data_IF_624288217435
#
_entry.id   IF_624288217435
#
_cell.length_a   1.000
_cell.length_b   1.000
_cell.length_c   1.000
_cell.angle_alpha   90.00
_cell.angle_beta   90.00
_cell.angle_gamma   90.00
#
_symmetry.space_group_name_H-M   'P 1'
#
loop_
_entity.id
_entity.type
_entity.pdbx_description
1 polymer ?
#
# COMPACT_ATOMS: atom_id res chain seq x y z
N UNK A 1 22.17 28.67 13.96
CA UNK A 1 21.94 27.40 14.08
C UNK A 1 22.83 25.91 13.10
N UNK A 2 23.62 26.37 11.91
CA UNK A 2 24.48 25.69 11.63
C UNK A 2 25.06 25.08 12.47
N UNK A 3 26.52 25.65 13.58
CA UNK A 3 26.78 25.40 14.78
C UNK A 3 26.35 24.16 15.49
N UNK A 4 24.84 24.54 15.51
CA UNK A 4 24.35 23.98 16.48
C UNK A 4 24.30 22.22 15.63
N UNK A 5 23.84 22.38 14.34
CA UNK A 5 23.56 21.01 13.59
C UNK A 5 24.85 20.46 13.64
N UNK A 6 26.02 21.01 13.45
CA UNK A 6 27.48 20.54 12.87
C UNK A 6 28.02 19.16 14.43
N UNK A 7 27.54 20.31 15.77
CA UNK A 7 27.78 19.46 17.24
C UNK A 7 26.76 18.08 16.96
N UNK A 8 25.35 18.35 17.00
CA UNK A 8 24.13 17.40 16.88
C UNK A 8 25.04 16.26 15.77
N UNK A 9 25.02 16.39 14.47
CA UNK A 9 25.63 15.43 13.44
C UNK A 9 26.66 14.69 14.09
N UNK A 10 27.87 15.58 14.54
CA UNK A 10 29.45 14.70 15.21
C UNK A 10 29.06 14.00 16.50
N UNK A 11 27.73 13.99 17.25
CA UNK A 11 27.15 13.26 18.24
C UNK A 11 26.59 11.46 17.46
N UNK A 12 26.19 11.49 16.20
CA UNK A 12 26.11 10.64 15.39
C UNK A 12 26.18 9.16 15.49
N UNK A 13 26.38 8.01 15.83
CA UNK A 13 24.74 7.57 16.04
C UNK A 13 24.37 7.69 17.46
N UNK A 14 25.27 7.83 18.06
CA UNK A 14 24.35 8.03 19.82
C UNK A 14 24.34 9.64 20.08
N UNK A 15 22.70 10.11 19.79
CA UNK A 15 22.40 11.21 20.44
C UNK A 15 22.59 11.74 22.20
N UNK A 16 22.36 10.43 22.53
CA UNK A 16 22.86 10.77 24.10
C UNK A 16 23.63 11.21 25.20
N UNK A 17 24.69 11.83 24.14
CA UNK A 17 26.07 12.30 24.49
C UNK A 17 25.85 13.44 25.21
N UNK A 18 26.51 13.39 26.75
CA UNK A 18 26.20 14.71 27.38
C UNK A 18 26.31 15.70 27.30
N UNK A 19 27.23 16.41 26.07
CA UNK A 19 27.31 16.94 24.74
C UNK A 19 26.21 18.17 24.35
N UNK A 20 25.36 17.27 24.20
CA UNK A 20 23.98 17.72 24.03
C UNK A 20 22.90 18.30 24.54
N UNK A 21 23.38 18.61 26.21
CA UNK A 21 23.07 19.26 27.33
C UNK A 21 22.29 20.52 26.72
N UNK A 22 21.47 21.18 27.44
CA UNK A 22 21.47 22.51 27.20
C UNK A 22 22.57 23.29 27.58
N UNK A 23 22.96 22.93 28.76
CA UNK A 23 23.99 24.01 29.42
C UNK A 23 25.46 23.34 28.50
N UNK A 24 25.98 22.21 28.40
CA UNK A 24 27.19 22.35 27.47
C UNK A 24 26.91 22.87 26.00
N UNK A 25 26.02 22.63 25.32
CA UNK A 25 25.55 23.09 24.13
C UNK A 25 25.61 24.88 24.28
N UNK A 26 24.91 25.20 25.30
CA UNK A 26 24.96 26.69 25.26
C UNK A 26 26.50 27.19 25.55
N UNK A 27 27.24 26.83 26.23
CA UNK A 27 28.83 27.35 26.68
C UNK A 27 29.66 27.05 25.41
N UNK A 28 29.45 26.05 24.34
CA UNK A 28 29.99 25.50 22.90
C UNK A 28 29.75 27.07 22.56
N UNK A 29 28.43 27.01 22.06
CA UNK A 29 27.92 28.08 21.33
C UNK A 29 28.48 29.59 21.72
N UNK A 30 27.92 30.25 23.05
CA UNK A 30 27.88 31.26 23.81
C UNK A 30 29.10 31.65 25.07
N UNK A 31 30.58 31.18 24.29
CA UNK A 31 31.05 31.24 24.83
C UNK A 31 31.56 32.75 26.28
N UNK A 32 31.60 32.29 27.38
CA UNK A 32 31.82 33.36 28.59
C UNK A 32 30.49 34.18 28.78
N UNK A 33 29.57 33.63 28.16
CA UNK A 33 28.11 34.69 28.76
C UNK A 33 27.09 33.54 29.21
N UNK A 34 26.62 34.10 30.22
CA UNK A 34 25.91 33.68 31.19
C UNK A 34 24.63 32.89 30.69
N UNK A 35 24.25 31.41 31.18
CA UNK A 35 23.70 30.79 30.89
C UNK A 35 21.93 31.19 30.53
N UNK A 36 21.40 30.58 29.67
CA UNK A 36 20.08 31.08 29.49
C UNK A 36 19.59 29.56 28.55
N UNK A 37 18.61 29.15 29.93
CA UNK A 37 18.13 27.77 28.74
C UNK A 37 17.39 28.15 28.07
N UNK A 38 16.78 29.05 27.74
CA UNK A 38 15.49 29.56 26.49
C UNK A 38 16.33 29.66 25.37
N UNK A 39 17.50 30.19 25.83
CA UNK A 39 17.92 30.61 23.88
C UNK A 39 17.80 29.33 23.58
N UNK A 40 18.64 28.16 24.35
CA UNK A 40 18.98 27.09 23.70
C UNK A 40 17.80 26.30 23.31
N UNK A 41 16.72 26.26 23.94
CA UNK A 41 15.30 26.04 23.20
C UNK A 41 14.53 26.62 22.39
N UNK A 42 15.27 28.16 21.92
CA UNK A 42 14.64 28.44 20.89
C UNK A 42 15.43 27.72 19.49
N UNK A 43 16.72 27.99 19.82
CA UNK A 43 17.57 27.37 18.57
C UNK A 43 17.40 25.94 18.47
N UNK A 44 16.88 24.96 19.76
CA UNK A 44 16.24 23.74 18.96
C UNK A 44 14.89 23.53 18.35
N UNK A 45 14.47 24.21 18.49
CA UNK A 45 12.62 24.99 18.38
C UNK A 45 13.17 25.49 16.48
N UNK A 46 13.94 26.13 16.42
CA UNK A 46 14.25 26.72 14.87
C UNK A 46 14.85 25.51 14.28
N UNK A 47 15.82 25.09 14.94
CA UNK A 47 16.13 23.47 13.88
C UNK A 47 15.45 22.63 13.63
N UNK A 48 14.23 22.59 14.58
CA UNK A 48 13.67 21.51 14.71
C UNK A 48 12.38 21.83 13.32
N UNK A 49 12.10 23.27 13.22
CA UNK A 49 11.08 23.76 11.90
C UNK A 49 12.09 23.54 10.74
N UNK A 50 13.26 24.15 10.81
CA UNK A 50 13.88 23.68 9.59
C UNK A 50 13.94 22.11 8.93
N UNK A 51 14.22 21.26 9.93
CA UNK A 51 14.72 19.83 9.31
C UNK A 51 13.17 19.88 9.36
N UNK A 52 12.11 19.95 9.72
CA UNK A 52 10.41 19.25 9.06
C UNK A 52 10.51 20.04 8.00
N UNK A 53 10.81 21.32 7.57
CA UNK A 53 10.61 21.78 6.11
C UNK A 53 11.69 20.70 5.28
N UNK A 54 12.59 20.65 5.63
CA UNK A 54 13.91 20.18 4.43
C UNK A 54 13.45 18.67 4.47
N UNK A 55 13.00 17.45 5.34
CA UNK A 55 12.01 16.47 5.48
C UNK A 55 10.87 16.24 4.67
N UNK A 56 10.12 17.02 4.49
CA UNK A 56 8.91 17.56 3.55
C UNK A 56 9.60 17.70 2.02
N UNK A 57 10.46 18.55 2.42
CA UNK A 57 10.73 19.21 0.54
C UNK A 57 11.65 17.53 -0.17
N UNK A 58 12.02 16.96 0.49
CA UNK A 58 12.94 16.40 0.17
C UNK A 58 11.97 14.27 0.18
N UNK A 59 11.35 14.62 0.87
CA UNK A 59 10.20 13.69 0.54
C UNK A 59 9.13 13.85 -0.50
N UNK A 60 8.65 15.50 -0.67
CA UNK A 60 8.23 15.84 -2.19
C UNK A 60 8.78 15.46 -3.21
N UNK A 61 10.10 15.71 -3.30
CA UNK A 61 10.82 15.43 -4.69
C UNK A 61 10.62 13.86 -4.77
N UNK A 62 10.69 12.98 -3.85
CA UNK A 62 10.88 11.31 -4.29
C UNK A 62 9.11 10.65 -4.45
N UNK A 63 8.54 11.55 -4.16
CA UNK A 63 6.75 11.41 -4.56
C UNK A 63 6.62 12.07 -5.80
N UNK A 64 6.79 11.66 -6.70
CA UNK A 64 6.75 12.17 -8.37
C UNK A 64 4.87 12.58 -8.47
N UNK A 65 4.25 12.29 -8.38
CA UNK A 65 2.76 12.29 -8.22
C UNK A 65 2.22 13.14 -7.74
N UNK A 66 2.83 13.27 -6.13
CA UNK A 66 2.18 14.41 -5.13
C UNK A 66 3.26 15.45 -5.20
N UNK A 67 4.03 15.38 -5.63
CA UNK A 67 5.37 16.98 -6.37
C UNK A 67 3.94 17.23 -7.71
N UNK A 68 3.57 17.02 -8.85
CA UNK A 68 2.97 17.57 -9.70
C UNK A 68 1.49 17.72 -9.34
N UNK A 69 0.95 16.89 -8.26
CA UNK A 69 -0.44 17.35 -7.93
C UNK A 69 -0.29 18.83 -7.40
N UNK A 70 0.70 19.01 -6.21
CA UNK A 70 0.44 20.40 -5.62
C UNK A 70 1.31 21.34 -6.86
N UNK A 71 1.88 21.18 -7.46
CA UNK A 71 2.22 21.78 -9.07
C UNK A 71 1.16 22.64 -9.76
N UNK A 72 -0.16 21.53 -10.17
CA UNK A 72 -1.08 21.86 -10.54
C UNK A 72 -2.02 22.52 -10.14
N UNK A 73 -1.89 22.24 -8.67
CA UNK A 73 -2.49 23.09 -7.40
C UNK A 73 -1.66 24.32 -7.14
N UNK A 74 -0.75 24.59 -7.93
CA UNK A 74 -0.03 25.82 -7.77
C UNK A 74 -0.08 27.05 -8.80
N UNK A 75 -0.72 25.91 -10.28
CA UNK A 75 -0.90 26.56 -11.67
C UNK A 75 -1.76 27.13 -11.31
N UNK A 76 -3.05 26.42 -10.87
CA UNK A 76 -4.56 26.86 -10.81
C UNK A 76 -4.32 28.30 -9.68
N UNK A 77 -3.70 28.47 -8.70
CA UNK A 77 -3.75 29.59 -7.89
C UNK A 77 -3.68 30.76 -8.60
N UNK A 78 -2.45 30.34 -9.45
CA UNK A 78 -1.72 31.78 -10.55
C UNK A 78 -2.81 31.89 -11.79
N UNK A 79 -4.02 31.30 -12.22
CA UNK A 79 -4.94 31.33 -13.27
C UNK A 79 -4.30 30.77 -14.32
N UNK A 80 -3.26 29.91 -14.34
CA UNK A 80 -2.04 29.42 -15.26
C UNK A 80 -3.10 28.18 -15.81
N UNK A 81 -4.58 28.10 -16.20
CA UNK A 81 -5.47 27.02 -16.49
C UNK A 81 -4.65 25.83 -17.43
N UNK A 82 -4.41 26.43 -18.45
CA UNK A 82 -3.69 25.42 -19.61
C UNK A 82 -2.85 24.81 -19.43
N UNK A 83 -1.86 25.34 -18.59
CA UNK A 83 -0.40 24.51 -18.27
C UNK A 83 -1.12 23.67 -17.12
N UNK A 84 -2.00 24.00 -16.01
CA UNK A 84 -2.41 23.19 -15.46
C UNK A 84 -3.35 22.15 -15.95
N UNK A 85 -3.98 22.18 -16.83
CA UNK A 85 -4.43 21.35 -17.62
C UNK A 85 -3.40 20.28 -18.47
N UNK A 86 -2.43 20.75 -18.94
CA UNK A 86 -1.61 19.90 -19.49
C UNK A 86 -0.71 19.22 -18.64
N UNK A 87 -0.14 19.19 -16.93
CA UNK A 87 0.27 18.93 -16.49
C UNK A 87 -0.74 18.18 -15.46
N UNK A 88 -2.02 17.73 -15.56
CA UNK A 88 -3.19 17.66 -14.91
C UNK A 88 -3.35 16.03 -15.59
N UNK A 89 -3.06 16.04 -17.24
CA UNK A 89 -3.06 15.27 -17.91
C UNK A 89 -1.83 14.31 -18.05
N UNK A 90 -0.53 14.85 -18.46
CA UNK A 90 0.28 13.73 -17.55
C UNK A 90 0.81 12.91 -16.78
N UNK A 91 0.13 13.87 -14.79
CA UNK A 91 0.20 13.32 -14.13
C UNK A 91 -0.69 12.33 -13.87
N UNK A 92 -1.91 11.78 -14.74
CA UNK A 92 -3.30 10.90 -14.89
C UNK A 92 -2.58 9.96 -15.59
N UNK A 93 -1.26 10.00 -16.45
CA UNK A 93 -0.87 8.99 -17.16
C UNK A 93 0.44 8.31 -16.15
N UNK A 94 0.93 9.18 -15.50
CA UNK A 94 2.02 8.71 -14.75
C UNK A 94 1.12 8.00 -13.42
N UNK A 95 0.14 8.40 -12.81
CA UNK A 95 -0.49 7.88 -11.98
C UNK A 95 -1.22 6.46 -12.62
N UNK A 96 -1.73 6.34 -14.09
CA UNK A 96 -1.92 5.30 -14.48
C UNK A 96 -0.83 4.04 -14.42
N UNK A 97 0.25 4.59 -15.27
CA UNK A 97 1.74 3.71 -14.85
C UNK A 97 1.95 3.27 -13.61
N UNK A 98 2.38 3.92 -12.97
CA UNK A 98 2.49 3.81 -11.41
C UNK A 98 1.81 2.83 -10.46
N UNK A 99 0.57 3.18 -10.55
CA UNK A 99 0.00 2.50 -9.59
C UNK A 99 -1.44 1.89 -10.01
N UNK A 100 -1.78 1.75 -11.26
CA UNK A 100 -3.16 1.83 -12.07
C UNK A 100 -4.09 1.57 -11.07
N UNK A 101 -4.96 0.57 -11.09
CA UNK A 101 -6.41 0.72 -10.04
C UNK A 101 -6.05 0.71 -8.64
N UNK A 102 -4.82 -0.03 -8.33
CA UNK A 102 -4.80 0.14 -6.89
C UNK A 102 -4.48 1.60 -6.35
N UNK A 103 -4.17 2.85 -7.40
CA UNK A 103 -4.26 4.28 -7.15
C UNK A 103 -5.63 4.69 -6.95
N UNK A 104 -6.76 4.17 -6.56
CA UNK A 104 -7.93 4.33 -6.46
C UNK A 104 -8.21 5.93 -5.50
N UNK A 105 -7.48 5.85 -4.28
CA UNK A 105 -7.05 6.94 -3.41
C UNK A 105 -6.79 7.85 -4.33
N UNK A 106 -5.54 8.10 -5.41
CA UNK A 106 -4.85 8.84 -6.38
C UNK A 106 -6.20 9.61 -7.50
N UNK A 107 -6.94 8.91 -8.15
CA UNK A 107 -7.60 8.62 -8.38
C UNK A 107 -9.04 9.67 -8.06
N UNK A 108 -9.57 9.31 -7.04
CA UNK A 108 -10.41 9.84 -6.29
C UNK A 108 -10.08 10.97 -5.73
N UNK A 109 -8.91 11.52 -5.20
CA UNK A 109 -8.73 12.75 -5.21
C UNK A 109 -7.89 13.36 -6.22
N UNK A 110 -7.60 12.96 -7.32
CA UNK A 110 -7.48 14.00 -8.86
C UNK A 110 -8.94 14.13 -9.46
N UNK A 111 -9.95 13.18 -9.83
CA UNK A 111 -11.40 13.08 -9.97
C UNK A 111 -12.20 14.60 -9.17
N UNK A 112 -12.05 14.23 -7.94
CA UNK A 112 -12.26 15.31 -6.79
C UNK A 112 -12.11 16.69 -7.38
N UNK A 113 -10.25 16.91 -7.25
CA UNK A 113 -9.91 18.23 -7.52
C UNK A 113 -9.90 18.72 -9.26
N UNK A 114 -10.06 17.96 -10.03
CA UNK A 114 -10.74 17.84 -11.52
C UNK A 114 -12.50 18.44 -11.68
N UNK A 115 -13.14 18.18 -10.49
CA UNK A 115 -14.88 18.35 -10.42
C UNK A 115 -14.66 19.77 -10.09
N UNK A 116 -14.43 19.81 -8.47
CA UNK A 116 -13.85 20.89 -7.83
C UNK A 116 -13.54 22.15 -8.95
N UNK A 117 -12.29 22.07 -9.78
CA UNK A 117 -11.68 23.17 -10.77
C UNK A 117 -13.07 23.56 -11.51
N UNK A 118 -13.70 22.77 -12.36
CA UNK A 118 -14.52 23.23 -13.43
C UNK A 118 -15.88 23.55 -12.34
N UNK A 119 -15.89 23.83 -11.80
CA UNK A 119 -16.81 24.07 -11.02
C UNK A 119 -17.05 25.59 -10.18
N UNK A 120 -15.33 25.62 -10.06
CA UNK A 120 -15.50 26.89 -9.65
C UNK A 120 -14.69 28.08 -10.52
N UNK A 121 -14.55 27.23 -11.82
CA UNK A 121 -13.65 28.83 -12.27
C UNK A 121 -14.51 28.57 -13.89
N UNK A 122 -15.11 27.50 -14.28
CA UNK A 122 -15.90 27.99 -15.83
C UNK A 122 -17.39 27.31 -15.50
N UNK A 123 -18.04 28.01 -15.05
CA UNK A 123 -19.70 28.46 -15.25
C UNK A 123 -19.59 27.92 -16.37
N UNK A 124 -19.36 28.12 -17.47
CA UNK A 124 -19.83 28.19 -18.97
C UNK A 124 -19.69 26.47 -19.53
N UNK A 125 -18.62 25.63 -18.79
CA UNK A 125 -18.33 24.57 -19.26
C UNK A 125 -19.09 23.09 -18.87
N UNK A 126 -19.89 23.93 -17.69
CA UNK A 126 -20.58 22.77 -16.70
C UNK A 126 -21.98 22.17 -17.65
N UNK A 127 -22.47 22.93 -18.79
CA UNK A 127 -23.22 21.92 -19.47
C UNK A 127 -22.35 21.45 -20.58
N UNK A 128 -21.02 21.03 -20.88
CA UNK A 128 -20.31 20.78 -21.88
C UNK A 128 -20.51 18.97 -21.77
N UNK A 129 -20.67 17.83 -22.90
CA UNK A 129 -20.11 16.60 -22.74
C UNK A 129 -18.97 16.51 -21.84
N UNK A 130 -17.90 17.07 -21.74
CA UNK A 130 -16.63 16.43 -21.17
C UNK A 130 -16.89 16.87 -19.94
N UNK A 131 -18.02 17.82 -19.21
CA UNK A 131 -18.07 17.77 -17.75
C UNK A 131 -18.92 16.73 -17.38
N UNK A 132 -20.02 16.49 -18.18
CA UNK A 132 -20.61 14.99 -18.05
C UNK A 132 -20.18 13.87 -17.45
N UNK A 133 -19.17 13.72 -18.23
CA UNK A 133 -17.88 12.67 -18.93
C UNK A 133 -16.89 12.63 -16.99
N UNK A 134 -16.12 13.72 -16.71
CA UNK A 134 -15.52 14.39 -15.77
C UNK A 134 -16.30 13.51 -14.86
N UNK A 135 -17.87 14.10 -14.26
CA UNK A 135 -18.85 13.98 -13.44
C UNK A 135 -19.12 12.31 -13.12
N UNK A 136 -19.13 11.40 -14.07
CA UNK A 136 -19.20 10.41 -14.31
C UNK A 136 -18.51 9.33 -13.53
N UNK A 137 -16.75 9.76 -14.16
CA UNK A 137 -15.72 9.49 -14.05
C UNK A 137 -15.63 9.39 -12.21
N UNK A 138 -15.88 10.53 -12.26
CA UNK A 138 -15.94 10.95 -10.52
C UNK A 138 -16.34 9.97 -9.56
N UNK A 139 -17.92 10.03 -9.40
CA UNK A 139 -19.05 9.00 -9.37
C UNK A 139 -18.13 7.77 -9.51
N UNK A 140 -17.77 6.93 -10.00
CA UNK A 140 -17.09 5.50 -10.44
C UNK A 140 -16.08 5.69 -9.49
N UNK A 141 -15.16 6.28 -9.46
CA UNK A 141 -13.87 6.38 -8.82
C UNK A 141 -13.95 6.45 -7.06
N UNK A 142 -15.15 7.40 -6.76
CA UNK A 142 -15.51 7.37 -5.45
C UNK A 142 -16.29 6.63 -4.74
N UNK A 143 -17.09 5.67 -5.52
CA UNK A 143 -17.77 4.66 -5.40
C UNK A 143 -16.87 3.32 -4.69
N UNK A 144 -15.78 3.02 -6.10
CA UNK A 144 -14.54 2.21 -6.74
C UNK A 144 -13.64 2.09 -4.70
N UNK A 145 -13.35 3.74 -4.70
CA UNK A 145 -13.02 3.76 -3.09
C UNK A 145 -13.33 3.34 -2.44
N UNK A 146 -14.75 3.98 -2.03
CA UNK A 146 -15.19 3.64 -0.56
C UNK A 146 -15.24 2.52 -0.40
N UNK A 147 -15.93 1.63 -1.15
CA UNK A 147 -16.08 -0.12 -1.48
C UNK A 147 -14.83 -0.62 -1.15
N UNK A 148 -13.86 -0.40 -1.50
CA UNK A 148 -12.22 -1.36 -1.53
C UNK A 148 -12.27 -0.86 -0.14
N UNK A 149 -12.10 -0.08 0.07
CA UNK A 149 -11.19 0.24 1.66
C UNK A 149 -12.27 0.32 2.63
N UNK A 150 -13.82 -0.13 2.57
CA UNK A 150 -14.79 -0.58 3.11
C UNK A 150 -14.25 -2.13 3.52
N UNK A 151 -14.44 -2.82 2.78
CA UNK A 151 -14.00 -4.02 2.47
C UNK A 151 -12.84 -4.69 2.80
N UNK A 152 -11.62 -4.21 2.83
CA UNK A 152 -10.27 -4.07 3.24
C UNK A 152 -10.49 -4.13 4.94
N UNK A 153 -10.74 -2.92 5.58
CA UNK A 153 -10.99 -2.90 6.76
C UNK A 153 -11.72 -4.06 7.50
N UNK A 154 -12.99 -4.27 6.66
CA UNK A 154 -13.53 -4.82 7.21
C UNK A 154 -13.04 -6.54 7.57
N UNK A 155 -12.25 -6.95 6.55
CA UNK A 155 -11.45 -7.88 6.45
C UNK A 155 -9.83 -7.78 7.61
N UNK A 156 -9.69 -7.10 7.30
CA UNK A 156 -8.37 -6.79 8.63
C UNK A 156 -9.08 -6.96 10.18
N UNK A 157 -10.27 -6.20 10.06
CA UNK A 157 -10.62 -6.30 11.59
C UNK A 157 -11.43 -7.24 11.95
N UNK A 158 -11.44 -8.45 10.89
CA UNK A 158 -12.26 -9.88 11.05
C UNK A 158 -10.82 -10.43 11.40
N UNK A 159 -9.92 -10.44 10.73
CA UNK A 159 -8.66 -11.06 11.50
C UNK A 159 -7.87 -10.84 12.88
N UNK A 160 -8.22 -9.32 13.22
CA UNK A 160 -7.56 -8.55 14.30
C UNK A 160 -8.57 -9.40 15.77
N UNK A 161 -9.70 -9.74 15.28
CA UNK A 161 -10.66 -10.12 16.17
C UNK A 161 -10.40 -11.23 16.79
N UNK A 162 -9.89 -12.14 15.75
CA UNK A 162 -9.63 -13.44 16.40
C UNK A 162 -8.09 -13.58 17.28
N UNK A 163 -7.28 -12.57 16.73
CA UNK A 163 -6.12 -12.45 17.22
C UNK A 163 -6.21 -11.70 18.60
N UNK A 164 -6.75 -11.22 18.79
CA UNK A 164 -7.07 -10.09 20.16
C UNK A 164 -8.08 -10.41 21.08
N UNK A 165 -9.19 -11.13 21.02
CA UNK A 165 -10.19 -11.75 21.44
C UNK A 165 -10.69 -10.49 22.11
N UNK A 166 -10.76 -9.30 21.25
CA UNK A 166 -11.13 -8.16 21.32
C UNK A 166 -13.07 -8.68 21.46
N UNK A 167 -13.90 -7.74 22.30
CA UNK A 167 -14.81 -7.75 22.80
C UNK A 167 -15.67 -7.08 21.43
N UNK A 168 -17.08 -7.50 21.02
CA UNK A 168 -17.47 -7.24 19.88
C UNK A 168 -18.17 -5.87 20.00
N UNK A 169 -17.16 -4.78 19.33
CA UNK A 169 -17.55 -3.61 18.78
C UNK A 169 -18.02 -3.68 17.79
N UNK A 170 -19.28 -3.09 17.76
CA UNK A 170 -20.16 -2.65 16.40
C UNK A 170 -19.48 -1.70 15.52
N UNK A 171 -18.87 -2.02 14.82
CA UNK A 171 -18.36 -0.69 13.34
C UNK A 171 -18.84 -0.28 12.45
N UNK A 172 -19.12 0.66 12.59
CA UNK A 172 -19.99 1.38 11.59
C UNK A 172 -19.88 0.77 9.59
N UNK A 173 -19.16 0.64 9.23
CA UNK A 173 -18.58 -0.04 8.46
C UNK A 173 -19.11 -1.62 8.13
N UNK A 174 -19.17 -1.84 9.37
CA UNK A 174 -19.66 -3.67 8.90
C UNK A 174 -20.86 -3.53 8.98
N UNK A 175 -21.89 -2.47 9.59
CA UNK A 175 -23.25 -2.14 9.53
C UNK A 175 -23.66 -1.90 8.31
N UNK A 176 -22.78 -1.28 7.75
CA UNK A 176 -22.73 -0.26 6.12
C UNK A 176 -22.75 -1.56 5.16
N UNK A 177 -21.40 -2.37 5.08
CA UNK A 177 -21.14 -3.68 4.13
C UNK A 177 -23.22 -4.45 4.58
N UNK A 178 -23.43 -4.76 5.59
CA UNK A 178 -24.34 -5.83 5.49
C UNK A 178 -25.58 -4.98 5.18
N UNK A 179 -25.72 -4.26 5.14
CA UNK A 179 -26.67 -3.02 4.98
C UNK A 179 -27.14 -3.61 3.45
N UNK A 180 -25.65 -3.13 2.42
CA UNK A 180 -25.58 -3.18 1.17
C UNK A 180 -25.75 -4.18 -0.03
N UNK A 181 -26.40 -4.65 -0.27
CA UNK A 181 -26.71 -5.57 -1.43
C UNK A 181 -25.86 -5.67 -2.73
N UNK A 182 -24.33 -6.17 -2.12
CA UNK A 182 -23.29 -5.89 -2.40
C UNK A 182 -23.55 -7.23 -4.06
N UNK A 183 -24.29 -8.41 -3.89
CA UNK A 183 -24.44 -8.89 -5.12
C UNK A 183 -25.11 -8.30 -6.63
N UNK A 184 -26.27 -7.45 -5.84
CA UNK A 184 -26.97 -7.06 -7.13
C UNK A 184 -25.95 -5.82 -7.80
N UNK A 185 -25.45 -5.14 -6.81
CA UNK A 185 -24.62 -3.77 -7.03
C UNK A 185 -23.35 -4.42 -8.26
N UNK A 186 -22.57 -5.65 -7.44
CA UNK A 186 -21.55 -5.77 -8.11
C UNK A 186 -21.87 -6.44 -9.98
N UNK A 187 -23.28 -7.31 -9.88
CA UNK A 187 -23.92 -7.22 -11.02
C UNK A 187 -24.38 -6.10 -12.02
N UNK A 188 -24.71 -5.46 -11.92
CA UNK A 188 -24.82 -4.24 -12.43
C UNK A 188 -23.55 -3.49 -13.06
N UNK A 189 -22.50 -3.32 -12.31
CA UNK A 189 -21.58 -2.76 -12.44
C UNK A 189 -20.61 -3.22 -13.20
N UNK A 190 -21.02 -4.53 -13.14
CA UNK A 190 -19.90 -5.42 -14.05
C UNK A 190 -20.35 -5.22 -15.75
N UNK A 191 -21.28 -4.70 -15.81
CA UNK A 191 -21.44 -4.57 -17.18
C UNK A 191 -21.57 -2.71 -17.21
N UNK A 192 -21.05 -1.89 -15.84
CA UNK A 192 -20.07 -0.76 -17.05
C UNK A 192 -18.48 -0.67 -16.82
N UNK A 193 -18.26 -1.47 -15.63
CA UNK A 193 -16.69 -1.65 -15.90
C UNK A 193 -16.18 -3.08 -15.58
N UNK A 194 -15.77 -3.79 -15.92
CA UNK A 194 -15.90 -5.32 -15.80
C UNK A 194 -14.39 -5.78 -15.05
N UNK A 195 -13.50 -5.03 -14.99
CA UNK A 195 -12.25 -4.86 -14.79
C UNK A 195 -12.29 -4.37 -12.95
N UNK A 196 -12.91 -3.30 -12.77
CA UNK A 196 -13.13 -2.65 -11.20
C UNK A 196 -14.14 -3.64 -10.93
N UNK A 197 -15.31 -4.18 -11.19
CA UNK A 197 -16.07 -5.11 -10.53
C UNK A 197 -15.54 -6.65 -9.86
N UNK A 198 -14.54 -6.98 -11.31
CA UNK A 198 -13.78 -8.24 -11.16
C UNK A 198 -13.24 -8.28 -9.11
N UNK A 199 -12.14 -7.09 -9.48
CA UNK A 199 -11.48 -6.36 -8.18
C UNK A 199 -12.40 -6.45 -6.89
N UNK A 200 -13.66 -5.43 -7.27
CA UNK A 200 -14.72 -5.54 -6.15
C UNK A 200 -15.38 -6.79 -5.46
N UNK A 201 -15.46 -7.78 -6.57
CA UNK A 201 -16.12 -9.36 -6.18
C UNK A 201 -14.83 -10.05 -5.26
N UNK A 202 -13.66 -9.88 -5.97
CA UNK A 202 -12.41 -11.01 -5.52
C UNK A 202 -12.50 -10.26 -3.70
N UNK A 203 -12.58 -8.86 -3.44
CA UNK A 203 -12.23 -8.10 -2.18
C UNK A 203 -13.24 -8.75 -1.30
N UNK A 204 -14.82 -8.67 -1.98
CA UNK A 204 -15.44 -8.97 -1.43
C UNK A 204 -15.67 -10.28 -0.80
N UNK A 205 -15.14 -11.20 -1.60
CA UNK A 205 -14.95 -12.89 -1.18
C UNK A 205 -13.89 -12.89 -0.07
N UNK A 206 -12.88 -12.59 -0.06
CA UNK A 206 -12.01 -12.24 0.76
C UNK A 206 -12.77 -11.85 2.27
N UNK A 207 -12.93 -10.69 2.29
CA UNK A 207 -13.89 -10.16 3.58
C UNK A 207 -14.91 -11.39 4.12
N UNK A 208 -16.03 -11.65 3.08
CA UNK A 208 -17.31 -12.93 3.23
C UNK A 208 -16.31 -14.21 3.63
N UNK A 209 -15.73 -14.68 2.96
CA UNK A 209 -15.08 -16.19 3.42
C UNK A 209 -13.75 -15.87 4.62
N UNK A 210 -13.80 -14.56 4.98
CA UNK A 210 -13.07 -14.02 6.12
C UNK A 210 -13.74 -14.30 7.40
N UNK A 211 -15.20 -14.27 7.13
CA UNK A 211 -15.68 -14.77 8.36
C UNK A 211 -16.92 -15.86 8.37
N UNK A 212 -17.08 -16.50 6.91
CA UNK A 212 -17.86 -17.23 7.00
C UNK A 212 -17.10 -18.12 6.51
N UNK A 213 -17.69 -20.01 6.77
CA UNK A 213 -17.39 -21.39 5.93
C UNK A 213 -16.36 -20.84 4.70
N UNK A 214 -15.81 -21.44 3.82
CA UNK A 214 -15.21 -21.60 3.01
C UNK A 214 -14.69 -22.86 2.45
N UNK A 215 -15.14 -23.50 1.46
CA UNK A 215 -15.07 -24.97 0.99
C UNK A 215 -14.22 -24.81 -0.40
N UNK A 216 -13.98 -26.23 -1.02
CA UNK A 216 -13.09 -26.33 -1.93
C UNK A 216 -13.70 -25.50 -3.11
N UNK A 217 -15.70 -25.31 -3.60
CA UNK A 217 -15.67 -24.35 -4.73
C UNK A 217 -15.83 -23.10 -4.31
N UNK A 218 -15.86 -22.72 -3.15
CA UNK A 218 -15.00 -20.90 -3.25
C UNK A 218 -14.04 -20.77 -3.53
N UNK A 219 -12.67 -21.80 -3.58
CA UNK A 219 -11.95 -21.26 -3.34
C UNK A 219 -11.76 -21.52 -4.78
N UNK A 220 -12.20 -22.67 -5.54
CA UNK A 220 -11.66 -22.58 -7.27
C UNK A 220 -12.45 -21.42 -8.06
N UNK A 221 -13.96 -20.73 -7.17
CA UNK A 221 -14.26 -19.56 -7.93
C UNK A 221 -13.13 -18.24 -7.64
N UNK A 222 -12.93 -18.50 -6.70
CA UNK A 222 -11.80 -17.18 -6.59
C UNK A 222 -10.39 -17.23 -7.57
N UNK A 223 -9.95 -18.89 -7.11
CA UNK A 223 -8.80 -18.58 -7.59
C UNK A 223 -8.70 -18.57 -9.50
N UNK A 224 -9.91 -19.38 -10.00
CA UNK A 224 -10.28 -18.60 -11.51
C UNK A 224 -10.54 -17.29 -11.54
N UNK A 225 -11.35 -16.48 -10.80
CA UNK A 225 -11.86 -14.85 -11.20
C UNK A 225 -10.17 -14.33 -11.34
N UNK A 226 -9.03 -15.12 -9.85
CA UNK A 226 -8.21 -13.97 -10.41
C UNK A 226 -7.17 -14.47 -11.39
N UNK A 227 -7.00 -15.86 -11.90
CA UNK A 227 -5.85 -16.11 -12.50
C UNK A 227 -6.65 -16.03 -14.22
N UNK A 228 -7.81 -15.64 -14.46
CA UNK A 228 -8.27 -15.19 -15.29
C UNK A 228 -8.22 -13.60 -15.85
N UNK A 229 -7.80 -13.20 -15.03
CA UNK A 229 -7.46 -11.38 -14.75
C UNK A 229 -6.71 -10.97 -14.17
N UNK A 230 -5.61 -11.61 -13.72
CA UNK A 230 -4.43 -11.16 -13.04
C UNK A 230 -3.28 -10.35 -13.54
N UNK A 231 -3.38 -10.98 -15.19
CA UNK A 231 -2.65 -9.80 -16.44
C UNK A 231 -3.47 -8.17 -16.30
N UNK A 232 -4.50 -8.51 -15.76
CA UNK A 232 -5.14 -6.80 -15.88
C UNK A 232 -4.98 -6.15 -14.41
N UNK A 233 -4.96 -6.79 -13.32
CA UNK A 233 -4.44 -5.93 -12.24
C UNK A 233 -3.14 -5.28 -11.73
N UNK A 234 -2.66 -4.49 -11.09
CA UNK A 234 -1.62 -4.28 -10.91
C UNK A 234 -1.03 -4.86 -9.96
N UNK A 235 0.12 -4.76 -10.18
CA UNK A 235 0.99 -5.79 -9.32
C UNK A 235 0.82 -5.68 -8.19
N UNK A 236 0.87 -4.61 -7.50
CA UNK A 236 0.03 -4.96 -5.79
C UNK A 236 -1.13 -5.49 -5.70
N UNK A 237 -2.04 -5.16 -6.16
CA UNK A 237 -2.82 -5.95 -6.40
C UNK A 237 -2.96 -7.30 -6.50
N UNK A 238 -2.15 -7.91 -7.82
CA UNK A 238 -1.73 -9.24 -8.53
C UNK A 238 -1.05 -9.87 -7.05
N UNK A 239 0.05 -9.17 -6.22
CA UNK A 239 0.88 -9.64 -4.63
C UNK A 239 -0.46 -9.56 -3.90
N UNK A 240 -1.56 -9.16 -3.48
CA UNK A 240 -2.33 -9.15 -2.53
C UNK A 240 -3.56 -10.26 -2.77
N UNK A 241 -3.66 -10.59 -3.80
CA UNK A 241 -5.14 -11.69 -4.06
C UNK A 241 -4.33 -12.60 -4.21
N UNK A 242 -3.33 -12.81 -4.16
CA UNK A 242 -2.46 -14.60 -4.65
C UNK A 242 -2.29 -14.89 -3.19
N UNK A 243 -1.39 -13.59 -2.36
CA UNK A 243 -1.55 -13.66 -0.55
C UNK A 243 -3.10 -13.90 -0.03
N UNK A 244 -3.83 -13.73 -0.34
CA UNK A 244 -5.02 -13.03 0.37
C UNK A 244 -5.44 -15.19 0.30
N UNK A 245 -5.54 -15.33 -1.00
CA UNK A 245 -6.21 -16.30 -1.40
C UNK A 245 -5.20 -17.45 -0.91
N UNK A 246 -4.15 -17.96 -0.74
CA UNK A 246 -3.05 -18.35 -0.28
C UNK A 246 -3.69 -18.71 1.27
N UNK A 247 -3.24 -17.43 1.78
CA UNK A 247 -3.80 -17.20 3.96
C UNK A 247 -5.19 -18.05 3.64
N UNK A 248 -5.84 -17.98 2.88
CA UNK A 248 -7.28 -18.50 2.92
C UNK A 248 -7.14 -20.10 2.52
N UNK A 249 -6.42 -20.59 1.89
CA UNK A 249 -6.30 -21.80 1.39
C UNK A 249 -5.49 -22.63 2.89
N UNK A 250 -4.31 -22.05 3.37
CA UNK A 250 -3.68 -22.74 4.21
C UNK A 250 -4.06 -22.37 5.51
N UNK A 251 -5.71 -21.44 5.82
CA UNK A 251 -6.16 -21.78 7.08
C UNK A 251 -7.20 -22.30 7.10
N UNK A 252 -8.11 -22.32 5.99
CA UNK A 252 -9.45 -23.24 6.16
C UNK A 252 -9.18 -24.63 5.43
N UNK A 253 -8.53 -24.42 4.46
CA UNK A 253 -8.64 -26.14 3.38
C UNK A 253 -7.57 -27.06 3.94
N UNK A 254 -6.48 -26.55 3.51
CA UNK A 254 -4.97 -27.60 4.50
C UNK A 254 -5.79 -28.08 5.57
N UNK A 255 -6.30 -27.20 6.73
CA UNK A 255 -6.61 -28.50 7.41
C UNK A 255 -7.34 -29.88 7.87
N UNK A 256 -8.32 -29.74 7.15
CA UNK A 256 -9.13 -30.25 6.24
C UNK A 256 -9.08 -31.54 5.28
N UNK A 257 -7.96 -31.08 4.30
CA UNK A 257 -6.99 -31.81 3.38
C UNK A 257 -5.60 -31.47 2.64
N UNK A 258 -4.70 -31.89 2.71
CA UNK A 258 -3.61 -31.48 2.53
C UNK A 258 -3.43 -31.64 0.74
N UNK A 259 -4.34 -32.18 0.15
CA UNK A 259 -4.26 -31.93 -1.20
C UNK A 259 -3.58 -30.46 -1.44
N UNK A 260 -4.69 -29.44 -0.95
CA UNK A 260 -4.84 -28.25 -1.18
C UNK A 260 -3.17 -27.60 -1.02
N UNK A 261 -2.30 -27.90 -0.27
CA UNK A 261 -0.93 -27.92 -0.71
C UNK A 261 -0.62 -27.79 -2.10
N UNK A 262 -0.85 -28.66 -3.42
CA UNK A 262 -0.48 -28.27 -4.42
C UNK A 262 -1.15 -27.28 -5.39
N UNK A 263 -2.32 -26.64 -4.50
CA UNK A 263 -2.88 -26.07 -4.81
C UNK A 263 -2.47 -24.74 -5.04
N UNK A 264 -2.28 -24.80 -3.73
CA UNK A 264 -1.09 -23.38 -3.41
C UNK A 264 -0.06 -23.31 -3.90
N UNK A 265 0.87 -24.30 -4.39
CA UNK A 265 2.16 -24.50 -4.93
C UNK A 265 1.61 -23.92 -6.56
N UNK A 266 0.94 -23.98 -7.20
CA UNK A 266 0.59 -23.61 -8.43
C UNK A 266 0.26 -21.87 -8.63
N UNK A 267 -0.44 -21.94 -7.29
CA UNK A 267 -0.63 -19.90 -7.01
C UNK A 267 1.00 -19.79 -6.87
N UNK A 268 1.47 -20.13 -6.14
CA UNK A 268 3.08 -19.91 -6.41
C UNK A 268 4.19 -20.05 -7.30
N UNK A 269 3.90 -20.79 -7.51
CA UNK A 269 4.54 -20.77 -9.61
C UNK A 269 4.12 -19.31 -10.45
N UNK A 270 2.42 -19.23 -10.40
CA UNK A 270 1.80 -18.19 -10.76
C UNK A 270 2.72 -16.95 -10.12
N UNK A 271 2.34 -17.01 -9.20
CA UNK A 271 3.22 -15.42 -8.18
C UNK A 271 4.45 -15.20 -8.96
N UNK A 272 5.28 -15.99 -9.20
CA UNK A 272 7.30 -16.34 -9.55
C UNK A 272 7.02 -16.06 -11.17
N UNK A 273 5.82 -16.37 -11.76
CA UNK A 273 5.19 -16.06 -13.25
C UNK A 273 5.68 -14.72 -13.96
N UNK A 274 4.69 -14.06 -12.50
CA UNK A 274 4.76 -12.73 -12.96
C UNK A 274 5.65 -11.49 -12.99
N UNK A 275 6.76 -11.98 -12.49
CA UNK A 275 8.05 -11.10 -13.12
C UNK A 275 7.68 -9.84 -11.86
N UNK A 276 7.08 -9.46 -10.70
CA UNK A 276 6.56 -8.71 -10.26
C UNK A 276 8.25 -7.80 -9.53
N UNK A 277 8.55 -8.25 -8.90
CA UNK A 277 9.95 -8.36 -8.62
C UNK A 277 11.02 -8.35 -9.71
N UNK A 278 11.69 -7.62 -9.84
CA UNK A 278 12.40 -6.11 -8.91
C UNK A 278 11.87 -4.76 -8.75
N UNK A 279 10.21 -4.77 -9.42
CA UNK A 279 9.69 -3.25 -9.45
C UNK A 279 9.96 -2.53 -8.32
N UNK A 280 10.73 -1.36 -8.61
CA UNK A 280 11.21 -0.37 -7.83
C UNK A 280 9.72 0.11 -6.87
N UNK A 281 8.58 0.02 -7.74
CA UNK A 281 7.56 0.81 -6.63
C UNK A 281 6.92 -0.07 -6.38
N UNK A 282 7.39 -1.31 -5.38
CA UNK A 282 6.38 -2.53 -5.37
C UNK A 282 7.47 -2.51 -3.90
N UNK A 283 6.77 -2.47 -3.00
CA UNK A 283 7.63 -2.81 -1.43
C UNK A 283 7.99 -4.15 -1.11
N UNK A 284 8.85 -4.28 -0.29
CA UNK A 284 9.69 -5.23 0.00
C UNK A 284 9.11 -6.65 0.12
N UNK A 285 9.66 -7.59 -0.15
CA UNK A 285 8.56 -8.67 0.39
C UNK A 285 8.45 -9.12 1.35
N UNK A 286 7.33 -9.38 1.61
CA UNK A 286 7.08 -9.64 3.28
C UNK A 286 7.46 -10.89 3.68
N UNK A 287 8.55 -10.85 4.67
CA UNK A 287 9.19 -11.65 5.54
C UNK A 287 8.16 -13.30 5.76
N UNK A 288 6.77 -12.99 6.44
CA UNK A 288 5.90 -13.99 6.50
C UNK A 288 5.53 -14.61 5.18
N UNK A 289 5.06 -13.66 4.21
CA UNK A 289 4.62 -14.67 2.87
C UNK A 289 5.78 -15.08 1.90
N UNK A 290 7.72 -14.77 2.56
CA UNK A 290 8.20 -15.70 1.94
C UNK A 290 8.67 -16.90 2.29
N UNK A 291 8.13 -17.16 3.82
CA UNK A 291 7.85 -18.42 4.48
C UNK A 291 7.46 -19.57 4.06
N UNK A 292 5.97 -18.37 4.32
CA UNK A 292 4.87 -19.53 3.80
C UNK A 292 5.40 -20.24 2.48
N UNK A 293 5.73 -19.60 1.22
CA UNK A 293 5.65 -19.84 0.18
C UNK A 293 7.23 -21.45 0.13
N UNK A 294 7.90 -20.95 1.04
CA UNK A 294 9.26 -21.78 1.13
C UNK A 294 8.84 -22.79 1.90
N UNK A 295 7.83 -23.23 3.09
CA UNK A 295 7.45 -24.20 4.00
C UNK A 295 6.82 -25.24 2.81
N UNK A 296 5.83 -24.06 2.28
CA UNK A 296 4.57 -25.44 1.33
C UNK A 296 5.63 -25.80 0.68
N UNK A 297 6.78 -25.58 -0.75
CA UNK A 297 7.27 -26.02 -0.98
C UNK A 297 8.42 -27.42 -0.52
N UNK A 298 8.60 -27.00 0.46
CA UNK A 298 9.25 -27.80 1.42
C UNK A 298 8.56 -29.11 2.10
N UNK A 299 7.11 -29.09 2.33
CA UNK A 299 6.01 -29.92 2.82
C UNK A 299 5.99 -30.81 1.38
N UNK A 300 5.58 -30.13 0.15
CA UNK A 300 5.82 -31.17 -1.15
C UNK A 300 6.67 -31.64 -1.55
N UNK A 301 8.06 -31.88 -0.67
CA UNK A 301 8.91 -32.36 -1.37
C UNK A 301 9.91 -31.60 -2.48
N UNK A 302 9.73 -30.39 -2.83
CA UNK A 302 10.24 -29.83 -4.12
C UNK A 302 11.14 -28.59 -3.89
N UNK A 303 12.42 -29.53 -3.43
CA UNK A 303 13.31 -28.75 -2.66
C UNK A 303 14.07 -28.16 -3.39
N UNK A 304 14.49 -28.62 -4.84
CA UNK A 304 14.85 -27.92 -5.72
C UNK A 304 14.34 -26.46 -6.11
N UNK A 305 13.10 -26.27 -6.15
CA UNK A 305 12.33 -24.76 -6.15
C UNK A 305 12.49 -24.33 -5.10
N UNK A 306 12.25 -24.79 -4.20
CA UNK A 306 12.59 -24.16 -2.49
C UNK A 306 14.18 -23.48 -2.66
N UNK A 307 14.93 -24.10 -2.92
CA UNK A 307 16.05 -23.18 -3.05
C UNK A 307 16.77 -22.25 -4.10
N UNK A 308 15.87 -22.85 -5.34
CA UNK A 308 15.97 -21.41 -6.40
C UNK A 308 15.01 -20.30 -6.08
N UNK A 309 13.74 -20.45 -5.16
CA UNK A 309 13.30 -19.81 -4.70
C UNK A 309 13.93 -18.46 -3.65
N UNK A 310 14.50 -19.19 -2.76
CA UNK A 310 15.54 -18.27 -1.70
C UNK A 310 16.13 -17.97 -2.35
N UNK A 311 17.15 -17.76 -3.70
CA UNK A 311 18.56 -18.25 -4.02
C UNK A 311 17.68 -16.35 -4.76
N UNK A 312 16.65 -16.66 -5.79
CA UNK A 312 15.89 -15.45 -6.60
C UNK A 312 15.36 -14.36 -5.60
N UNK A 313 14.53 -14.58 -4.44
CA UNK A 313 13.31 -13.68 -4.35
C UNK A 313 14.15 -13.48 -2.42
N UNK A 314 14.97 -13.93 -1.75
CA UNK A 314 15.14 -12.92 -0.52
C UNK A 314 16.26 -11.90 -0.42
N UNK A 315 16.69 -11.43 -2.00
CA UNK A 315 17.29 -9.68 -2.02
C UNK A 315 16.28 -9.08 -2.55
N UNK A 316 14.79 -9.62 -2.04
CA UNK A 316 13.78 -8.41 -2.40
C UNK A 316 13.15 -8.35 -0.88
N UNK A 317 13.71 -9.07 -0.30
CA UNK A 317 13.41 -8.94 1.23
C UNK A 317 13.87 -7.55 2.30
N UNK A 318 13.16 -7.02 3.10
CA UNK A 318 13.95 -5.90 3.87
C UNK A 318 15.25 -6.39 3.88
N UNK A 319 16.21 -5.34 4.42
CA UNK A 319 17.57 -5.67 4.35
C UNK A 319 17.78 -6.14 5.88
N UNK A 320 16.92 -5.94 6.81
CA UNK A 320 17.12 -5.79 8.29
C UNK A 320 16.72 -7.89 8.54
N UNK A 321 15.31 -8.14 7.91
CA UNK A 321 15.11 -9.68 7.61
C UNK A 321 15.63 -10.34 6.41
N UNK A 322 16.67 -9.76 5.79
CA UNK A 322 16.96 -10.55 4.29
C UNK A 322 18.37 -11.89 4.97
N UNK A 323 19.25 -11.62 5.90
CA UNK A 323 19.92 -12.70 6.11
C UNK A 323 19.36 -13.91 7.38
N UNK A 324 18.45 -13.08 8.48
CA UNK A 324 17.37 -14.21 8.53
C UNK A 324 16.62 -14.85 7.85
N UNK A 325 16.17 -14.12 7.25
CA UNK A 325 15.11 -15.18 6.38
C UNK A 325 16.02 -16.40 5.42
N UNK A 326 16.92 -15.85 4.95
CA UNK A 326 18.13 -16.98 3.87
C UNK A 326 18.47 -18.04 5.01
N UNK A 327 19.23 -17.85 6.00
CA UNK A 327 19.35 -18.35 6.84
C UNK A 327 19.31 -19.43 7.39
N UNK A 328 17.41 -19.11 7.78
CA UNK A 328 16.51 -20.23 8.04
C UNK A 328 15.74 -20.83 7.07
N UNK A 329 15.84 -20.40 6.33
CA UNK A 329 15.38 -21.11 4.66
C UNK A 329 16.46 -22.25 4.08
N UNK A 330 17.44 -21.94 3.95
CA UNK A 330 18.32 -22.75 3.91
C UNK A 330 18.78 -24.16 5.00
N UNK A 331 19.02 -23.26 6.09
CA UNK A 331 18.78 -24.29 7.42
C UNK A 331 17.85 -25.29 7.14
N UNK A 332 16.63 -24.80 7.03
CA UNK A 332 15.65 -25.89 6.87
C UNK A 332 15.86 -26.62 5.69
N UNK A 333 15.99 -26.29 4.84
CA UNK A 333 16.51 -27.09 3.51
C UNK A 333 17.70 -28.46 3.28
N UNK A 334 18.34 -28.05 4.23
CA UNK A 334 19.96 -29.12 4.43
C UNK A 334 19.28 -29.54 5.55
N UNK A 335 18.34 -29.66 7.10
CA UNK A 335 17.58 -30.70 7.65
C UNK A 335 16.77 -31.46 6.64
N UNK A 336 16.06 -30.98 5.82
CA UNK A 336 14.83 -31.90 5.32
C UNK A 336 15.06 -32.93 4.10
N UNK A 337 16.44 -32.67 3.09
CA UNK A 337 17.39 -33.22 2.02
C UNK A 337 17.99 -34.17 2.50
#
# INVERSE_FOLDING_TARGET
>A
LPKVFEIIKNTYPDFNSPTLSFQNMFAKLYKGKEYKEQTIRNLYAELGKLLRTFISVETLKSDEISSNTLYIAGLRQRKAFELSSKAAAKNNELITECFGIGSLAFHFHYSNFAYWFNNIHDQRKNTSKEYFLLVKSLSENVVMFLLKELLILAAENSKNRKLFTAEKEDFVFEKFIESFDTDSFLKEFEKLNPVYASMLKIQYWFYYYSVHSFTETEFYKIKNEITQNIKKFYKVEQINYIQELMTLALTKLVPTDKKYYNDIFDLMKLFCSLEIYPDKNIADFKAGFFRDMFTVAVILKEYSWAENFVNQYSKFLAEDARKNEFNYCMGNLCFNQ
#
